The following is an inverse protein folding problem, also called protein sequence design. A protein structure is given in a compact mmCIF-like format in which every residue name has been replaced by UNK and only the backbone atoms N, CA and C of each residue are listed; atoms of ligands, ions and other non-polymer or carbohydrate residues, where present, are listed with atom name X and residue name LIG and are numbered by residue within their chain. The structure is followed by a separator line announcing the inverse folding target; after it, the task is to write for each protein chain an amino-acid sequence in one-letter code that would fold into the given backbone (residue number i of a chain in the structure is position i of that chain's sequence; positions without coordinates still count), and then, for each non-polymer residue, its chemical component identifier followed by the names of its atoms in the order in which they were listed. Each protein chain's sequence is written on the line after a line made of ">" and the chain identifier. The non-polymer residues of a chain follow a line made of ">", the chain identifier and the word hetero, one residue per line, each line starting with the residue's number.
data_IF_269705219194
#
_entry.id   IF_269705219194
#
_cell.length_a   1.000
_cell.length_b   1.000
_cell.length_c   1.000
_cell.angle_alpha   90.00
_cell.angle_beta   90.00
_cell.angle_gamma   90.00
#
_symmetry.space_group_name_H-M   'P 1'
#
loop_
_entity.id
_entity.type
_entity.pdbx_description
1 polymer ?
#
# COMPACT_ATOMS: atom_id res chain seq x y z
N UNK A 1 10.15 -2.98 0.45
CA UNK A 1 9.19 -2.81 1.89
C UNK A 1 9.53 -4.17 2.51
N UNK A 2 9.52 -3.90 4.06
CA UNK A 2 9.60 -5.50 4.33
C UNK A 2 8.49 -6.16 5.69
N UNK A 3 7.89 -6.77 5.04
CA UNK A 3 7.11 -7.21 6.21
C UNK A 3 7.77 -8.55 7.00
N UNK A 4 7.88 -8.76 8.09
CA UNK A 4 8.48 -9.96 8.61
C UNK A 4 9.61 -9.83 8.24
N UNK A 5 10.17 -10.98 7.88
CA UNK A 5 11.82 -11.48 7.22
C UNK A 5 11.46 -11.32 5.54
N UNK A 6 10.62 -11.12 4.97
CA UNK A 6 10.14 -10.90 3.29
C UNK A 6 10.43 -10.17 2.94
N UNK A 7 11.55 -9.59 1.62
CA UNK A 7 11.53 -8.21 1.18
C UNK A 7 10.84 -7.72 0.50
N UNK A 8 9.97 -6.94 -0.27
CA UNK A 8 9.13 -6.77 -1.23
C UNK A 8 9.31 -5.72 -2.16
N UNK A 9 9.50 -5.69 -3.51
CA UNK A 9 9.60 -4.50 -4.39
C UNK A 9 8.17 -3.50 -4.24
N UNK A 10 8.78 -2.31 -4.52
CA UNK A 10 7.97 -1.26 -4.43
C UNK A 10 8.21 -0.12 -5.61
N UNK A 11 7.36 -0.26 -6.28
CA UNK A 11 7.30 0.20 -7.82
C UNK A 11 6.05 1.24 -7.71
N UNK A 12 6.07 2.52 -8.55
CA UNK A 12 4.96 3.35 -8.56
C UNK A 12 4.07 2.74 -9.33
N UNK A 13 2.72 2.64 -8.96
CA UNK A 13 1.23 2.75 -9.90
C UNK A 13 0.97 3.26 -10.68
N UNK A 14 0.07 2.94 -11.62
CA UNK A 14 -0.52 3.99 -12.72
C UNK A 14 -0.99 5.42 -11.88
N UNK A 15 -0.97 6.36 -12.56
CA UNK A 15 -1.41 7.28 -12.08
C UNK A 15 -3.04 7.42 -11.78
N UNK A 16 -2.99 7.98 -11.07
CA UNK A 16 -4.32 8.78 -10.29
C UNK A 16 -4.96 9.29 -10.94
N UNK A 17 -6.08 9.46 -12.28
CA UNK A 17 -6.60 10.17 -12.92
C UNK A 17 -7.70 10.40 -13.02
N UNK A 18 -8.73 9.75 -12.17
CA UNK A 18 -9.64 10.65 -11.16
C UNK A 18 -9.80 10.71 -9.54
N UNK A 19 -10.29 11.45 -9.25
CA UNK A 19 -10.08 12.62 -7.70
C UNK A 19 -11.00 11.14 -7.01
N UNK A 20 -9.70 10.86 -6.08
CA UNK A 20 -9.74 9.98 -5.10
C UNK A 20 -9.86 10.61 -3.63
N UNK A 21 -10.97 10.41 -2.79
CA UNK A 21 -10.38 10.87 -1.08
C UNK A 21 -10.53 9.89 -0.14
N UNK A 22 -9.82 9.84 0.96
CA UNK A 22 -10.05 9.12 1.82
C UNK A 22 -10.64 9.37 2.80
N UNK A 23 -11.71 8.36 3.86
CA UNK A 23 -12.54 8.80 4.71
C UNK A 23 -12.30 7.89 5.98
N UNK A 24 -12.42 8.62 7.11
CA UNK A 24 -12.29 7.81 8.69
C UNK A 24 -13.74 7.58 8.75
N UNK A 25 -14.51 6.89 9.17
CA UNK A 25 -15.88 6.22 9.26
C UNK A 25 -16.05 5.73 10.34
N UNK A 26 -16.06 6.28 11.89
CA UNK A 26 -16.61 5.60 13.09
C UNK A 26 -17.75 5.09 13.21
N UNK A 27 -18.35 3.81 12.89
CA UNK A 27 -19.86 3.43 13.29
C UNK A 27 -20.42 3.56 14.51
N UNK A 28 -19.84 3.28 15.53
CA UNK A 28 -20.05 3.32 17.05
C UNK A 28 -20.72 4.51 17.25
N UNK A 29 -19.47 5.70 17.41
CA UNK A 29 -20.11 6.60 17.81
C UNK A 29 -20.58 7.48 16.37
N UNK A 30 -20.76 7.01 15.22
CA UNK A 30 -21.20 7.74 14.02
C UNK A 30 -20.29 9.13 13.43
N UNK A 31 -19.35 9.12 13.71
CA UNK A 31 -18.50 10.12 13.07
C UNK A 31 -17.81 9.59 11.52
N UNK A 32 -18.03 10.95 10.75
CA UNK A 32 -17.39 10.58 9.31
C UNK A 32 -16.25 11.69 9.42
N UNK A 33 -14.93 11.43 9.33
CA UNK A 33 -13.78 12.49 8.56
C UNK A 33 -13.05 12.46 7.70
N UNK A 34 -13.55 13.85 6.36
CA UNK A 34 -12.87 13.26 5.18
C UNK A 34 -11.44 13.40 5.58
N UNK A 35 -10.29 12.79 5.26
CA UNK A 35 -8.72 12.79 5.69
C UNK A 35 -8.16 13.71 4.49
N UNK A 36 -8.49 13.39 2.85
CA UNK A 36 -8.20 14.80 1.83
C UNK A 36 -7.76 13.34 0.69
N UNK A 37 -7.63 14.02 -0.30
CA UNK A 37 -7.14 13.24 -1.54
C UNK A 37 -6.05 12.19 -1.87
N UNK A 38 -6.35 11.30 -2.89
CA UNK A 38 -4.68 10.41 -3.04
C UNK A 38 -4.70 11.14 -4.18
N UNK A 39 -3.17 11.35 -4.11
CA UNK A 39 -2.18 11.99 -5.28
C UNK A 39 -1.84 10.52 -6.24
N UNK A 40 -0.99 9.37 -5.03
CA UNK A 40 -0.43 8.38 -5.52
C UNK A 40 -0.38 7.35 -5.19
N UNK A 41 -0.14 6.03 -5.88
CA UNK A 41 -0.55 5.04 -5.96
C UNK A 41 1.44 4.03 -5.76
N UNK A 42 1.04 3.27 -5.12
CA UNK A 42 2.57 2.30 -4.97
C UNK A 42 1.87 1.11 -5.00
N UNK A 43 2.59 0.25 -5.67
CA UNK A 43 2.68 -1.51 -6.03
C UNK A 43 3.69 -1.97 -5.61
N UNK A 44 3.13 -3.29 -4.61
CA UNK A 44 3.97 -3.92 -3.94
C UNK A 44 3.93 -5.40 -4.36
N UNK A 45 4.83 -5.82 -4.63
CA UNK A 45 4.93 -7.33 -5.31
C UNK A 45 6.29 -7.98 -4.58
N UNK A 46 5.99 -9.70 -4.15
CA UNK A 46 7.24 -10.18 -3.73
C UNK A 46 8.02 -10.13 -4.74
N UNK A 47 9.33 -9.82 -4.05
CA UNK A 47 11.03 -9.88 -4.56
C UNK A 47 11.17 -11.78 -4.58
N UNK A 48 11.06 -11.91 -6.21
CA UNK A 48 10.70 -13.01 -6.90
C UNK A 48 12.32 -13.75 -6.49
N UNK A 49 13.61 -13.18 -6.48
CA UNK A 49 15.12 -13.27 -6.56
C UNK A 49 15.58 -13.43 -5.12
N UNK A 50 14.89 -12.70 -4.19
CA UNK A 50 15.06 -12.83 -2.53
C UNK A 50 14.02 -14.42 -2.14
N UNK A 51 13.26 -14.49 -2.76
CA UNK A 51 12.09 -15.72 -2.00
C UNK A 51 13.14 -17.50 -2.88
N UNK A 52 13.99 -16.99 -4.35
CA UNK A 52 14.45 -17.74 -4.46
C UNK A 52 15.90 -17.99 -4.36
N UNK A 53 16.55 -17.35 -3.26
CA UNK A 53 17.93 -17.29 -3.06
C UNK A 53 18.25 -18.25 -2.30
N UNK A 54 19.17 -19.36 -2.66
CA UNK A 54 19.60 -20.61 -1.32
C UNK A 54 20.27 -19.51 0.05
N UNK A 55 19.27 -19.47 0.78
CA UNK A 55 19.31 -19.13 1.90
C UNK A 55 18.06 -18.38 2.87
N UNK A 56 18.05 -18.49 4.09
CA UNK A 56 17.00 -18.38 4.84
C UNK A 56 16.49 -16.57 4.43
N UNK A 57 15.32 -16.15 4.31
CA UNK A 57 14.95 -14.94 3.65
C UNK A 57 14.68 -14.15 4.68
#
# INVERSE_FOLDING_TARGET
>A
MQIGDVLLDVTAGLPCVTRQDVAAVNTSSKHLVQLGPIAQRAVVCPDVWQLMADGPV
#
